data_IF_891086053182
#
_entry.id   IF_891086053182
#
_cell.length_a   1.000
_cell.length_b   1.000
_cell.length_c   1.000
_cell.angle_alpha   90.00
_cell.angle_beta   90.00
_cell.angle_gamma   90.00
#
_symmetry.space_group_name_H-M   'P 1'
#
loop_
_entity.id
_entity.type
_entity.pdbx_description
1 polymer ?
#
# COMPACT_ATOMS: atom_id res chain seq x y z
N UNK A 1 -58.50 -23.70 13.89
CA UNK A 1 -58.75 -22.01 14.22
C UNK A 1 -59.39 -22.26 12.89
N UNK A 2 -60.67 -22.14 12.88
CA UNK A 2 -61.63 -22.65 11.76
C UNK A 2 -61.49 -20.47 10.90
N UNK A 3 -61.49 -20.48 9.59
CA UNK A 3 -61.07 -19.54 9.36
C UNK A 3 -62.71 -18.97 9.10
N UNK A 4 -62.74 -17.79 9.57
CA UNK A 4 -64.18 -16.88 10.11
C UNK A 4 -64.13 -16.66 8.13
N UNK A 5 -64.71 -17.14 7.45
CA UNK A 5 -65.02 -17.06 6.07
C UNK A 5 -66.34 -15.76 5.95
N UNK A 6 -66.41 -15.72 6.63
CA UNK A 6 -67.75 -14.83 6.83
C UNK A 6 -67.52 -13.15 7.26
N UNK A 7 -66.76 -12.63 7.21
CA UNK A 7 -66.50 -11.05 7.35
C UNK A 7 -66.81 -10.70 5.58
N UNK A 8 -67.44 -9.94 5.09
CA UNK A 8 -67.64 -9.52 4.04
C UNK A 8 -67.31 -8.25 3.21
N UNK A 9 -65.49 -8.91 3.02
CA UNK A 9 -65.04 -8.52 1.86
C UNK A 9 -65.01 -9.68 1.12
N UNK A 10 -65.89 -10.05 0.11
CA UNK A 10 -65.39 -11.13 -0.79
C UNK A 10 -63.74 -11.69 -1.13
N UNK A 11 -63.37 -12.28 -0.37
CA UNK A 11 -62.18 -12.59 -0.66
C UNK A 11 -61.71 -13.36 -2.25
N UNK A 12 -61.17 -12.73 -3.01
CA UNK A 12 -60.82 -12.78 -4.42
C UNK A 12 -59.96 -13.69 -4.39
N UNK A 13 -59.44 -14.70 -5.40
CA UNK A 13 -58.21 -15.69 -5.90
C UNK A 13 -57.39 -14.15 -6.52
N UNK A 14 -56.42 -13.41 -6.24
CA UNK A 14 -55.39 -12.79 -7.15
C UNK A 14 -54.77 -13.38 -8.26
N UNK A 15 -53.97 -14.53 -7.93
CA UNK A 15 -52.69 -15.29 -8.15
C UNK A 15 -52.91 -16.82 -8.45
N UNK A 16 -52.89 -17.27 -8.97
CA UNK A 16 -52.54 -18.60 -9.36
C UNK A 16 -51.48 -19.58 -9.80
N UNK A 17 -50.89 -20.76 -9.82
CA UNK A 17 -49.76 -20.99 -10.65
C UNK A 17 -49.80 -22.18 -10.16
N UNK A 18 -49.34 -23.43 -11.18
CA UNK A 18 -49.40 -24.70 -10.97
C UNK A 18 -48.28 -25.13 -10.99
N UNK A 19 -46.99 -25.89 -10.47
CA UNK A 19 -45.52 -26.57 -10.54
C UNK A 19 -45.90 -27.79 -11.32
N UNK A 20 -46.58 -28.35 -11.25
CA UNK A 20 -47.01 -29.63 -12.03
C UNK A 20 -48.64 -29.81 -12.17
N UNK A 21 -48.80 -30.69 -12.60
CA UNK A 21 -50.38 -31.30 -13.07
C UNK A 21 -51.04 -31.45 -11.53
N UNK A 22 -50.08 -31.71 -10.85
CA UNK A 22 -50.91 -31.86 -9.06
C UNK A 22 -50.92 -30.86 -8.38
N UNK A 23 -49.92 -30.10 -8.26
CA UNK A 23 -49.80 -28.87 -7.57
C UNK A 23 -50.00 -27.59 -7.92
N UNK A 24 -50.64 -27.19 -6.92
CA UNK A 24 -51.66 -26.01 -7.28
C UNK A 24 -51.32 -24.79 -6.03
N UNK A 25 -50.70 -23.45 -6.64
CA UNK A 25 -50.45 -22.53 -5.72
C UNK A 25 -51.68 -21.48 -5.71
N UNK A 26 -52.64 -20.73 -4.78
CA UNK A 26 -53.41 -19.87 -4.74
C UNK A 26 -53.19 -19.20 -4.15
N UNK A 27 -53.01 -17.92 -4.46
CA UNK A 27 -52.76 -16.61 -3.61
C UNK A 27 -54.46 -15.59 -3.71
N UNK A 28 -54.59 -15.33 -2.45
CA UNK A 28 -55.56 -14.01 -1.76
C UNK A 28 -55.77 -13.00 -2.08
N UNK A 29 -56.30 -11.90 -1.62
CA UNK A 29 -56.23 -11.08 -2.28
C UNK A 29 -55.99 -10.27 -0.43
N UNK A 30 -56.83 -11.08 0.28
CA UNK A 30 -56.11 -11.17 1.49
C UNK A 30 -54.62 -11.17 2.29
N UNK A 31 -54.11 -11.59 1.62
CA UNK A 31 -52.36 -11.90 1.86
C UNK A 31 -51.83 -13.34 2.39
N UNK A 32 -53.17 -14.22 1.97
CA UNK A 32 -53.01 -15.44 2.38
C UNK A 32 -53.08 -16.12 1.00
N UNK A 33 -51.95 -17.12 1.01
CA UNK A 33 -51.67 -18.36 -0.04
C UNK A 33 -51.90 -19.60 0.57
N UNK A 34 -52.69 -20.46 -0.20
CA UNK A 34 -52.99 -21.48 -0.16
C UNK A 34 -52.37 -22.67 -1.34
N UNK A 35 -51.63 -23.89 -0.70
CA UNK A 35 -51.10 -24.51 -1.70
C UNK A 35 -52.10 -25.67 -1.31
N UNK A 36 -52.56 -26.39 -2.73
CA UNK A 36 -53.42 -27.69 -2.95
C UNK A 36 -52.76 -28.52 -3.74
N UNK A 37 -53.35 -29.61 -3.24
CA UNK A 37 -52.86 -30.94 -4.58
C UNK A 37 -54.44 -31.09 -4.85
N UNK A 38 -54.74 -31.14 -6.44
CA UNK A 38 -55.86 -31.31 -6.70
C UNK A 38 -56.84 -32.48 -6.63
N UNK A 39 -56.27 -33.60 -6.12
CA UNK A 39 -57.16 -34.36 -5.57
C UNK A 39 -57.34 -34.29 -4.49
N UNK A 40 -57.57 -32.88 -3.68
CA UNK A 40 -57.63 -32.77 -2.11
C UNK A 40 -58.29 -31.89 -1.95
N UNK A 41 -59.70 -31.76 -1.68
CA UNK A 41 -60.34 -30.07 -1.59
C UNK A 41 -59.73 -29.53 -0.31
N UNK A 42 -59.01 -29.94 0.13
CA UNK A 42 -57.94 -29.14 1.73
C UNK A 42 -56.83 -28.81 1.50
N UNK A 43 -56.56 -27.35 1.38
CA UNK A 43 -54.82 -27.02 1.00
C UNK A 43 -54.15 -27.68 2.08
N UNK A 44 -53.35 -27.92 1.48
CA UNK A 44 -51.91 -28.90 2.21
C UNK A 44 -51.19 -28.17 3.10
N UNK A 45 -50.75 -26.66 2.97
CA UNK A 45 -50.35 -25.78 3.46
C UNK A 45 -50.78 -24.26 3.00
N UNK A 46 -51.02 -23.50 4.61
CA UNK A 46 -51.29 -22.33 4.29
C UNK A 46 -50.41 -21.66 4.86
N UNK A 47 -50.22 -20.19 4.02
CA UNK A 47 -49.14 -19.28 4.10
C UNK A 47 -49.89 -18.04 4.29
N UNK A 48 -49.31 -16.93 5.49
CA UNK A 48 -49.05 -15.51 5.34
C UNK A 48 -48.58 -14.76 4.93
N UNK A 49 -48.45 -13.53 4.72
CA UNK A 49 -47.20 -12.45 3.71
C UNK A 49 -47.74 -11.19 5.46
N UNK A 50 -48.87 -11.43 6.02
CA UNK A 50 -48.95 -10.53 7.30
C UNK A 50 -49.08 -8.95 7.28
N UNK A 51 -49.07 -8.65 5.49
CA UNK A 51 -49.33 -7.34 5.14
C UNK A 51 -50.79 -6.85 4.73
N UNK A 52 -51.47 -7.76 4.77
CA UNK A 52 -52.76 -7.84 4.12
C UNK A 52 -53.26 -7.62 2.84
N UNK A 53 -52.23 -7.19 1.94
CA UNK A 53 -52.19 -6.82 0.68
C UNK A 53 -52.32 -8.08 -0.35
N UNK A 54 -53.06 -7.86 -1.45
CA UNK A 54 -53.42 -8.88 -2.41
C UNK A 54 -51.52 -9.33 -2.82
N UNK A 55 -51.46 -10.83 -2.63
CA UNK A 55 -50.61 -11.75 -3.54
C UNK A 55 -50.85 -11.13 -5.04
N UNK A 56 -49.76 -10.78 -5.81
CA UNK A 56 -50.01 -9.95 -6.99
C UNK A 56 -49.40 -11.64 -8.10
N UNK A 57 -48.20 -11.90 -7.23
CA UNK A 57 -47.77 -12.98 -8.15
C UNK A 57 -47.22 -14.44 -7.26
N UNK A 58 -47.37 -15.60 -7.86
CA UNK A 58 -46.94 -16.44 -7.62
C UNK A 58 -45.86 -17.52 -8.39
N UNK A 59 -44.51 -18.25 -8.28
CA UNK A 59 -43.88 -19.01 -8.73
C UNK A 59 -43.07 -20.14 -8.45
N UNK A 60 -43.02 -20.93 -8.43
CA UNK A 60 -42.64 -22.46 -7.92
C UNK A 60 -40.81 -22.60 -8.85
N UNK A 61 -40.28 -22.57 -7.62
CA UNK A 61 -38.90 -22.74 -8.47
C UNK A 61 -38.64 -24.48 -8.39
N UNK A 62 -38.92 -25.18 -9.47
CA UNK A 62 -38.84 -26.67 -9.36
C UNK A 62 -37.10 -26.81 -8.72
N UNK A 63 -36.17 -25.98 -8.86
CA UNK A 63 -35.25 -26.73 -8.56
C UNK A 63 -34.59 -26.85 -7.23
N UNK A 64 -35.35 -26.10 -5.95
CA UNK A 64 -35.06 -26.30 -4.73
C UNK A 64 -36.47 -26.59 -4.01
N UNK A 65 -37.16 -26.62 -4.17
CA UNK A 65 -38.55 -26.88 -3.70
C UNK A 65 -39.22 -25.67 -2.78
N UNK A 66 -38.28 -24.52 -3.45
CA UNK A 66 -39.06 -23.09 -2.82
C UNK A 66 -40.35 -22.62 -3.82
N UNK A 67 -41.39 -21.87 -3.04
CA UNK A 67 -41.97 -21.13 -3.51
C UNK A 67 -41.43 -20.02 -3.20
N UNK A 68 -41.55 -19.44 -4.96
CA UNK A 68 -41.56 -17.55 -4.71
C UNK A 68 -42.89 -16.78 -4.64
N UNK A 69 -43.17 -16.19 -3.39
CA UNK A 69 -44.51 -15.40 -2.88
C UNK A 69 -44.48 -14.00 -3.36
N UNK A 70 -45.06 -13.03 -3.68
CA UNK A 70 -44.53 -11.57 -4.01
C UNK A 70 -45.83 -11.11 -3.55
N UNK A 71 -45.62 -10.36 -2.66
CA UNK A 71 -46.92 -8.74 -2.40
C UNK A 71 -46.54 -7.63 -2.73
N UNK A 72 -47.51 -6.66 -2.98
CA UNK A 72 -47.15 -5.53 -3.12
C UNK A 72 -46.09 -4.95 -3.19
N UNK A 73 -45.01 -5.33 -1.67
CA UNK A 73 -44.03 -4.73 -1.19
C UNK A 73 -42.99 -5.74 -1.11
N UNK A 74 -43.44 -6.80 -0.94
CA UNK A 74 -42.22 -7.56 -0.53
C UNK A 74 -42.23 -9.30 -1.17
N UNK A 75 -41.12 -9.55 -1.46
CA UNK A 75 -40.87 -11.08 -1.93
C UNK A 75 -40.24 -11.79 -1.26
N UNK A 76 -41.44 -12.73 -0.96
CA UNK A 76 -40.88 -14.28 0.24
C UNK A 76 -40.82 -15.11 -0.42
N UNK A 77 -39.48 -15.93 -0.27
CA UNK A 77 -39.20 -17.16 -0.92
C UNK A 77 -39.21 -17.88 0.60
N UNK A 78 -39.99 -19.38 0.34
CA UNK A 78 -40.33 -20.42 1.62
C UNK A 78 -40.31 -21.54 0.73
N UNK A 79 -39.64 -22.60 1.83
CA UNK A 79 -39.60 -23.63 1.64
C UNK A 79 -41.59 -24.44 1.65
N UNK A 80 -41.18 -25.45 0.49
CA UNK A 80 -43.04 -26.13 -0.02
C UNK A 80 -43.66 -26.91 1.47
N UNK A 81 -42.19 -27.54 1.19
CA UNK A 81 -42.71 -29.12 2.59
C UNK A 81 -42.61 -27.83 4.22
N UNK A 82 -41.77 -27.42 4.31
CA UNK A 82 -41.94 -27.05 5.54
C UNK A 82 -42.80 -25.69 5.87
N UNK A 83 -43.05 -24.70 5.13
CA UNK A 83 -43.31 -23.48 5.45
C UNK A 83 -42.13 -22.51 5.81
N UNK A 84 -41.39 -22.87 6.23
CA UNK A 84 -40.11 -22.30 6.62
C UNK A 84 -39.99 -21.15 5.89
N UNK A 85 -39.51 -19.50 6.16
CA UNK A 85 -39.07 -18.76 5.30
C UNK A 85 -37.48 -18.76 4.59
N UNK A 86 -37.00 -18.99 3.56
CA UNK A 86 -35.82 -18.93 3.30
C UNK A 86 -35.66 -17.55 3.07
N UNK A 87 -36.01 -16.56 2.39
CA UNK A 87 -35.19 -15.33 2.71
C UNK A 87 -36.57 -14.42 2.08
N UNK A 88 -37.05 -12.57 2.44
CA UNK A 88 -37.45 -11.92 2.32
C UNK A 88 -36.64 -10.72 1.66
N UNK A 89 -37.08 -10.69 0.76
CA UNK A 89 -36.71 -9.06 -0.46
C UNK A 89 -37.74 -7.94 -0.22
N UNK A 90 -36.96 -7.21 0.15
CA UNK A 90 -37.83 -5.49 0.31
C UNK A 90 -37.30 -4.33 -0.62
N UNK A 91 -37.91 -4.33 -1.47
CA UNK A 91 -36.44 -3.08 -2.44
C UNK A 91 -37.03 -2.22 -2.09
N UNK A 92 -38.11 -1.51 -0.95
CA UNK A 92 -38.39 -0.11 -0.97
C UNK A 92 -39.33 0.25 -1.93
N UNK A 93 -39.95 -0.17 -3.01
CA UNK A 93 -40.68 0.03 -4.24
C UNK A 93 -41.73 -0.60 -4.21
N UNK A 94 -42.96 -0.30 -4.71
CA UNK A 94 -44.05 -1.05 -4.94
C UNK A 94 -43.76 -1.91 -5.91
N UNK A 95 -44.00 -3.45 -5.92
CA UNK A 95 -43.65 -4.33 -6.78
C UNK A 95 -45.04 -5.24 -7.36
N UNK A 96 -45.20 -4.84 -8.62
CA UNK A 96 -46.04 -5.18 -9.80
C UNK A 96 -46.02 -6.71 -10.20
N UNK A 97 -45.19 -6.99 -10.99
CA UNK A 97 -44.82 -8.16 -10.84
C UNK A 97 -43.03 -8.87 -10.75
N UNK A 98 -42.69 -9.91 -10.53
CA UNK A 98 -41.52 -10.43 -10.80
C UNK A 98 -41.71 -12.21 -11.53
N UNK A 99 -40.57 -12.11 -12.35
CA UNK A 99 -40.18 -12.97 -13.14
C UNK A 99 -38.72 -13.68 -12.76
N UNK A 100 -38.81 -14.95 -12.07
CA UNK A 100 -38.29 -16.01 -11.56
C UNK A 100 -36.80 -16.24 -13.19
N UNK A 101 -35.78 -16.15 -13.52
CA UNK A 101 -34.87 -17.31 -14.57
C UNK A 101 -34.90 -18.90 -14.20
N UNK A 102 -35.20 -19.17 -15.26
CA UNK A 102 -35.36 -21.06 -14.87
C UNK A 102 -33.61 -21.09 -14.32
N UNK A 103 -33.76 -22.39 -13.49
CA UNK A 103 -32.66 -22.99 -13.17
C UNK A 103 -31.25 -21.66 -12.68
N UNK A 104 -31.49 -20.36 -12.66
CA UNK A 104 -30.50 -19.53 -12.04
C UNK A 104 -31.03 -18.91 -10.73
N UNK A 105 -30.45 -18.18 -10.41
CA UNK A 105 -30.86 -17.41 -9.25
C UNK A 105 -31.23 -15.95 -9.29
N UNK A 106 -30.78 -15.62 -10.83
CA UNK A 106 -31.78 -13.82 -11.07
C UNK A 106 -33.43 -14.06 -10.95
N UNK A 107 -34.11 -13.10 -10.24
CA UNK A 107 -35.16 -12.62 -10.03
C UNK A 107 -35.25 -11.04 -10.69
N UNK A 108 -36.19 -10.96 -11.74
CA UNK A 108 -36.42 -9.73 -12.32
C UNK A 108 -37.69 -9.43 -11.89
N UNK A 109 -37.57 -8.13 -11.24
CA UNK A 109 -38.87 -7.49 -10.80
C UNK A 109 -38.93 -5.99 -11.52
N UNK A 110 -40.53 -6.03 -11.81
CA UNK A 110 -41.20 -4.90 -12.38
C UNK A 110 -41.84 -4.20 -10.91
N UNK A 111 -41.35 -2.98 -11.15
CA UNK A 111 -41.09 -1.69 -9.87
C UNK A 111 -41.78 -0.67 -10.58
N UNK A 112 -42.23 0.26 -9.15
CA UNK A 112 -42.22 1.85 -9.70
C UNK A 112 -41.83 2.55 -10.17
N UNK A 113 -40.32 2.40 -9.94
CA UNK A 113 -39.07 2.95 -10.34
C UNK A 113 -38.60 2.77 -11.53
N UNK A 114 -38.39 4.19 -12.14
CA UNK A 114 -37.69 3.84 -13.26
C UNK A 114 -36.61 3.01 -13.80
N UNK A 115 -35.88 2.31 -12.81
CA UNK A 115 -35.13 1.31 -12.90
C UNK A 115 -36.01 0.02 -12.62
N UNK A 116 -35.83 -0.90 -13.33
CA UNK A 116 -36.34 -2.58 -13.26
C UNK A 116 -35.20 -3.29 -12.06
N UNK A 117 -35.69 -3.14 -10.66
CA UNK A 117 -34.58 -4.00 -9.96
C UNK A 117 -33.94 -5.17 -10.19
N UNK A 118 -33.39 -5.99 -10.13
CA UNK A 118 -32.86 -7.35 -10.39
C UNK A 118 -32.00 -7.70 -9.08
N UNK A 119 -32.32 -8.76 -8.95
CA UNK A 119 -31.33 -9.09 -7.57
C UNK A 119 -31.12 -10.85 -8.15
N UNK A 120 -29.76 -11.16 -7.34
CA UNK A 120 -29.38 -12.33 -7.92
C UNK A 120 -29.13 -13.08 -6.09
N UNK A 121 -29.65 -14.63 -6.01
CA UNK A 121 -29.49 -15.09 -5.03
C UNK A 121 -28.93 -16.22 -5.22
N UNK A 122 -27.63 -15.96 -4.96
CA UNK A 122 -26.39 -16.84 -5.10
C UNK A 122 -27.03 -18.62 -4.39
N UNK A 123 -28.01 -18.84 -3.58
CA UNK A 123 -28.20 -19.49 -2.80
C UNK A 123 -29.71 -19.92 -3.09
N UNK A 124 -30.32 -19.94 -4.26
CA UNK A 124 -31.14 -20.22 -4.95
C UNK A 124 -30.40 -21.05 -5.89
N UNK A 125 -29.58 -20.62 -6.64
CA UNK A 125 -28.70 -20.82 -8.20
C UNK A 125 -28.02 -20.48 -8.89
N UNK A 126 -27.16 -20.89 -9.35
CA UNK A 126 -26.03 -20.25 -9.96
C UNK A 126 -26.33 -18.87 -11.03
N UNK A 127 -25.47 -18.03 -11.25
CA UNK A 127 -25.83 -17.13 -12.23
C UNK A 127 -25.54 -17.75 -13.80
N UNK A 128 -26.85 -17.39 -14.95
CA UNK A 128 -27.12 -18.27 -16.63
C UNK A 128 -24.82 -17.86 -16.78
N UNK A 129 -25.40 -18.41 -18.20
CA UNK A 129 -24.05 -18.49 -18.68
C UNK A 129 -23.80 -17.38 -19.43
N UNK A 130 -24.97 -16.53 -19.15
CA UNK A 130 -24.43 -14.93 -20.20
C UNK A 130 -24.21 -13.84 -19.06
N UNK A 131 -23.85 -14.06 -18.10
CA UNK A 131 -23.62 -13.47 -16.48
C UNK A 131 -22.74 -14.09 -15.78
N UNK A 132 -21.73 -14.52 -16.18
CA UNK A 132 -20.93 -15.04 -15.05
C UNK A 132 -20.11 -14.66 -14.65
N UNK A 133 -19.82 -13.12 -14.70
CA UNK A 133 -19.40 -12.41 -14.19
C UNK A 133 -19.78 -12.18 -12.68
N UNK A 134 -21.56 -11.95 -12.88
CA UNK A 134 -22.32 -12.06 -11.10
C UNK A 134 -21.71 -12.93 -10.27
N UNK A 135 -21.24 -14.00 -10.50
CA UNK A 135 -20.61 -14.86 -9.58
C UNK A 135 -19.28 -14.35 -9.09
N UNK A 136 -18.26 -13.94 -9.64
CA UNK A 136 -17.43 -13.41 -9.70
C UNK A 136 -17.49 -12.21 -8.67
N UNK A 137 -18.16 -11.21 -9.18
CA UNK A 137 -18.57 -10.45 -8.10
C UNK A 137 -19.84 -10.39 -7.03
N UNK A 138 -20.26 -11.43 -6.79
CA UNK A 138 -20.40 -11.84 -5.82
C UNK A 138 -19.98 -12.90 -5.00
N UNK A 139 -18.85 -13.03 -5.14
CA UNK A 139 -17.97 -14.22 -4.61
C UNK A 139 -17.17 -12.78 -4.02
N UNK A 140 -16.65 -12.19 -4.72
CA UNK A 140 -15.64 -10.70 -4.64
C UNK A 140 -16.19 -10.17 -2.79
N UNK A 141 -17.81 -10.06 -2.88
CA UNK A 141 -18.58 -8.66 -2.00
C UNK A 141 -18.39 -10.00 -0.90
N UNK A 142 -18.73 -11.11 -0.99
CA UNK A 142 -18.60 -12.12 0.07
C UNK A 142 -17.30 -12.45 1.00
N UNK A 143 -16.30 -12.00 -0.38
CA UNK A 143 -14.72 -12.18 0.63
C UNK A 143 -14.86 -10.27 1.66
N UNK A 144 -15.09 -9.41 0.98
CA UNK A 144 -15.36 -8.20 1.81
C UNK A 144 -15.73 -7.83 3.10
N UNK A 145 -16.68 -8.59 2.69
CA UNK A 145 -18.04 -8.47 4.05
C UNK A 145 -17.26 -9.31 4.95
N UNK A 146 -16.15 -10.16 4.95
CA UNK A 146 -15.48 -10.78 6.20
C UNK A 146 -14.25 -9.58 5.83
N UNK A 147 -14.44 -8.43 6.46
CA UNK A 147 -13.58 -7.63 6.85
C UNK A 147 -13.21 -7.77 8.26
N UNK A 148 -11.58 -8.74 8.18
CA UNK A 148 -11.02 -8.82 9.42
C UNK A 148 -10.65 -7.75 10.06
N UNK A 149 -11.41 -7.68 11.41
CA UNK A 149 -11.50 -6.44 12.44
C UNK A 149 -9.96 -5.52 12.48
N UNK A 150 -8.60 -6.70 11.86
CA UNK A 150 -7.19 -5.94 12.14
C UNK A 150 -6.99 -5.87 10.70
N UNK A 151 -6.98 -5.78 9.97
CA UNK A 151 -6.50 -5.32 8.30
C UNK A 151 -6.03 -3.94 8.44
N UNK A 152 -6.29 -3.15 8.86
CA UNK A 152 -6.28 -1.48 9.46
C UNK A 152 -5.28 -1.67 10.71
N UNK A 153 -4.67 -2.84 11.00
CA UNK A 153 -4.01 -2.47 12.50
C UNK A 153 -2.12 -3.27 12.18
N UNK A 154 -1.92 -2.21 12.17
CA UNK A 154 -0.07 -3.27 12.11
C UNK A 154 0.19 -3.62 13.65
N UNK A 155 0.53 -4.81 13.85
CA UNK A 155 1.04 -5.43 15.38
C UNK A 155 2.63 -4.62 15.24
N UNK A 156 2.75 -4.15 16.65
CA UNK A 156 4.00 -3.60 16.93
C UNK A 156 4.67 -3.88 18.28
N UNK A 157 5.84 -4.53 18.21
CA UNK A 157 6.20 -5.12 19.81
C UNK A 157 6.94 -3.23 20.53
N UNK A 158 6.52 -3.65 21.58
CA UNK A 158 6.77 -2.72 22.60
C UNK A 158 8.35 -1.78 22.70
N UNK A 159 9.45 -2.63 22.26
CA UNK A 159 10.49 -1.88 21.26
C UNK A 159 10.39 -1.14 20.43
N UNK A 160 9.62 -1.28 19.35
CA UNK A 160 9.38 -0.83 18.33
C UNK A 160 8.33 0.22 18.67
N UNK A 161 7.61 0.42 19.35
CA UNK A 161 6.83 1.64 19.91
C UNK A 161 7.41 2.69 20.58
N UNK A 162 8.55 2.22 21.45
CA UNK A 162 9.34 3.24 22.01
C UNK A 162 10.44 4.24 20.78
N UNK A 163 10.90 3.11 20.02
CA UNK A 163 11.76 3.92 19.10
C UNK A 163 10.45 4.63 18.52
N UNK A 164 9.46 4.63 17.97
CA UNK A 164 8.59 5.44 17.28
C UNK A 164 8.26 6.39 18.00
N UNK A 165 8.28 6.35 19.52
CA UNK A 165 7.68 7.63 20.15
C UNK A 165 6.62 7.43 20.51
N UNK A 166 6.10 6.37 20.25
CA UNK A 166 4.35 5.86 20.29
C UNK A 166 4.34 5.53 21.94
N UNK A 167 4.91 5.78 22.85
CA UNK A 167 4.35 5.36 24.01
C UNK A 167 3.23 6.38 24.80
N UNK A 168 2.53 7.35 24.04
CA UNK A 168 2.00 8.44 24.42
C UNK A 168 0.51 7.50 24.11
N UNK A 169 0.46 6.80 23.49
CA UNK A 169 -0.63 5.74 22.61
C UNK A 169 -0.79 4.85 23.51
N UNK A 170 -0.12 4.13 24.50
CA UNK A 170 -0.34 3.32 25.41
C UNK A 170 -1.81 3.39 26.50
N UNK A 171 -2.91 2.87 26.15
CA UNK A 171 -3.88 3.28 27.16
C UNK A 171 -4.70 3.74 26.71
N UNK A 172 -4.61 4.65 25.34
CA UNK A 172 -5.70 5.13 24.43
C UNK A 172 -6.32 4.16 23.54
N UNK A 173 -7.70 4.16 23.22
CA UNK A 173 -7.98 3.68 22.11
C UNK A 173 -7.68 3.51 21.01
N UNK A 174 -6.39 3.86 20.31
CA UNK A 174 -5.80 3.87 19.12
C UNK A 174 -4.63 2.94 19.09
N UNK A 175 -4.44 2.39 20.55
CA UNK A 175 -3.25 1.63 20.87
C UNK A 175 -4.15 0.18 21.75
N UNK A 176 -4.27 -1.03 20.85
CA UNK A 176 -4.80 -2.12 21.24
C UNK A 176 -3.66 -3.17 21.88
N UNK A 177 -3.50 -3.42 23.39
CA UNK A 177 -2.74 -4.62 23.51
C UNK A 177 -2.99 -5.59 23.54
N UNK A 178 -1.78 -6.22 22.98
CA UNK A 178 -2.08 -7.71 22.74
C UNK A 178 -1.12 -8.96 22.86
N UNK A 179 -0.89 -9.59 23.73
CA UNK A 179 -0.16 -10.48 24.34
C UNK A 179 1.31 -9.61 25.09
N UNK A 180 2.06 -9.13 24.27
CA UNK A 180 3.35 -8.78 24.78
C UNK A 180 3.77 -7.36 23.68
N UNK A 181 3.14 -6.69 22.39
CA UNK A 181 2.78 -5.69 21.49
C UNK A 181 1.83 -4.94 21.66
N UNK A 182 1.45 -4.04 21.05
CA UNK A 182 -0.04 -3.40 20.93
C UNK A 182 -0.14 -3.50 19.23
N UNK A 183 -1.51 -3.42 18.94
CA UNK A 183 -2.52 -2.99 17.29
C UNK A 183 -2.43 -1.52 17.31
N UNK A 184 -1.48 -1.24 16.29
CA UNK A 184 -1.83 0.58 16.33
C UNK A 184 -2.33 0.76 14.79
N UNK A 185 -3.40 1.53 14.57
CA UNK A 185 -3.64 1.99 13.15
C UNK A 185 -2.39 1.99 12.06
N UNK A 186 -2.83 1.62 10.96
CA UNK A 186 -1.68 1.52 9.84
C UNK A 186 -1.11 2.95 9.45
N UNK A 187 -1.98 4.30 9.50
CA UNK A 187 -1.95 5.33 9.66
C UNK A 187 -1.33 5.96 10.28
N UNK A 188 -1.50 6.34 12.06
CA UNK A 188 -0.60 6.29 12.99
C UNK A 188 0.60 5.94 12.98
N UNK A 189 1.06 4.60 12.67
CA UNK A 189 2.22 3.74 12.21
C UNK A 189 2.77 4.52 11.53
N UNK A 190 2.49 5.01 9.96
CA UNK A 190 3.34 5.45 9.05
C UNK A 190 3.71 7.01 9.15
N UNK A 191 2.59 7.39 9.94
CA UNK A 191 3.33 9.06 9.91
C UNK A 191 4.01 9.23 11.46
N UNK A 192 4.66 7.99 12.03
CA UNK A 192 5.36 7.78 13.36
C UNK A 192 6.55 7.60 12.75
N UNK A 193 6.67 6.75 11.75
CA UNK A 193 7.54 6.14 10.80
C UNK A 193 8.33 7.14 10.15
N UNK A 194 7.79 8.14 9.29
CA UNK A 194 8.01 9.06 8.83
C UNK A 194 8.77 10.25 9.62
N UNK A 195 8.56 10.57 11.05
CA UNK A 195 8.67 11.29 11.80
C UNK A 195 10.48 11.16 12.44
N UNK A 196 10.39 9.65 12.56
CA UNK A 196 11.85 8.80 12.60
C UNK A 196 12.89 9.32 12.15
N UNK A 197 12.15 9.14 10.92
CA UNK A 197 13.13 9.26 9.31
C UNK A 197 14.08 10.22 9.27
N UNK A 198 12.95 11.77 9.78
CA UNK A 198 13.61 12.94 9.39
C UNK A 198 14.38 13.13 11.08
N UNK A 199 14.30 12.65 12.13
CA UNK A 199 14.93 12.52 13.31
C UNK A 199 16.71 11.83 12.92
N UNK A 200 16.41 10.73 12.28
CA UNK A 200 17.77 9.92 12.26
C UNK A 200 18.36 10.57 11.26
N UNK A 201 18.04 11.63 10.38
CA UNK A 201 18.71 12.95 9.36
C UNK A 201 19.52 14.09 10.33
N UNK A 202 18.34 14.36 10.94
CA UNK A 202 19.26 15.56 12.04
C UNK A 202 20.22 15.23 13.09
N UNK A 203 20.18 13.78 13.97
CA UNK A 203 21.17 13.56 14.20
C UNK A 203 22.37 13.19 13.66
N UNK A 204 22.43 13.08 12.64
CA UNK A 204 23.58 12.17 11.68
C UNK A 204 24.13 13.89 11.22
N UNK A 205 22.86 14.49 10.72
CA UNK A 205 23.93 16.25 10.37
C UNK A 205 24.18 16.75 12.02
N UNK A 206 24.01 16.86 13.27
CA UNK A 206 24.21 17.20 14.57
C UNK A 206 25.64 16.67 14.55
N UNK A 207 26.22 15.17 14.59
CA UNK A 207 26.96 14.49 14.68
C UNK A 207 28.32 15.00 14.03
N UNK A 208 27.65 14.78 12.60
CA UNK A 208 28.60 15.43 11.62
C UNK A 208 29.26 17.05 11.54
N UNK A 209 28.29 18.12 12.53
CA UNK A 209 28.53 19.25 12.53
C UNK A 209 29.60 19.21 13.91
N UNK A 210 28.87 18.37 14.99
CA UNK A 210 30.16 17.88 16.30
C UNK A 210 31.39 17.81 16.07
N UNK A 211 31.55 17.12 15.10
CA UNK A 211 33.01 16.24 14.51
C UNK A 211 33.75 17.70 13.85
N UNK A 212 33.25 18.20 12.95
CA UNK A 212 33.39 19.30 12.20
C UNK A 212 34.28 20.45 13.31
N UNK A 213 33.34 20.92 14.27
CA UNK A 213 33.58 21.98 15.22
C UNK A 213 34.94 21.30 16.51
N UNK A 214 35.03 20.16 16.26
CA UNK A 214 35.65 19.54 17.21
C UNK A 214 36.99 19.48 16.50
N UNK A 215 36.58 18.87 15.48
CA UNK A 215 38.31 19.04 14.40
C UNK A 215 38.97 20.80 14.62
N UNK A 216 37.81 21.83 14.17
CA UNK A 216 38.56 23.46 14.53
C UNK A 216 38.39 23.27 15.92
N UNK A 217 37.97 23.26 17.02
CA UNK A 217 38.68 23.01 18.02
C UNK A 217 40.09 22.74 18.35
N UNK A 218 40.18 21.57 18.00
CA UNK A 218 41.44 20.70 18.20
C UNK A 218 42.69 21.53 17.27
N UNK A 219 42.73 21.76 15.93
CA UNK A 219 43.18 22.95 14.98
C UNK A 219 43.71 24.17 15.61
N UNK A 220 42.69 24.49 16.85
CA UNK A 220 42.92 26.18 17.76
C UNK A 220 43.89 25.95 18.77
N UNK A 221 43.82 23.98 19.72
CA UNK A 221 44.58 24.45 20.95
C UNK A 221 46.09 23.67 20.24
N UNK A 222 46.07 22.65 19.41
CA UNK A 222 47.55 22.16 19.45
C UNK A 222 48.25 22.22 18.22
N UNK A 223 49.09 23.31 17.91
CA UNK A 223 50.08 23.14 16.93
C UNK A 223 51.71 23.57 17.92
N UNK A 224 51.49 22.87 18.38
CA UNK A 224 52.76 22.61 18.57
C UNK A 224 53.30 20.80 18.29
N UNK A 225 54.24 20.90 17.75
CA UNK A 225 54.62 19.09 17.47
C UNK A 225 53.72 18.21 16.64
N UNK A 226 53.39 18.11 15.62
CA UNK A 226 53.37 17.07 14.38
C UNK A 226 54.45 17.32 13.51
N UNK A 227 55.52 16.48 13.09
CA UNK A 227 57.00 16.75 12.44
C UNK A 227 56.52 16.21 11.64
N UNK A 228 56.65 17.74 10.72
CA UNK A 228 56.84 17.88 9.39
C UNK A 228 58.41 17.55 9.26
N UNK A 229 58.71 16.50 8.39
CA UNK A 229 59.78 16.45 7.85
C UNK A 229 60.59 17.62 7.23
N UNK A 230 61.02 18.94 8.03
CA UNK A 230 61.79 20.12 7.48
C UNK A 230 62.76 19.62 6.25
N UNK A 231 62.95 18.78 5.33
CA UNK A 231 63.91 18.84 4.59
C UNK A 231 64.82 20.06 3.90
N UNK A 232 65.80 19.79 3.88
CA UNK A 232 67.21 20.48 4.47
C UNK A 232 67.15 21.79 2.93
N UNK A 233 67.16 20.84 1.99
CA UNK A 233 66.98 21.75 0.37
C UNK A 233 65.41 21.51 -0.37
N UNK A 234 65.30 22.03 -0.94
CA UNK A 234 63.43 21.73 -2.08
C UNK A 234 62.40 21.48 -1.33
N UNK A 235 62.46 22.51 -0.22
CA UNK A 235 60.94 22.67 0.74
C UNK A 235 59.76 22.77 -0.08
N UNK A 236 59.76 23.32 -0.96
CA UNK A 236 58.89 23.77 -2.17
C UNK A 236 58.05 22.39 -2.66
N UNK A 237 59.15 21.88 -3.29
CA UNK A 237 58.77 20.31 -3.93
C UNK A 237 58.24 19.64 -3.28
N UNK A 238 58.59 19.27 -1.87
CA UNK A 238 58.32 18.50 -0.61
C UNK A 238 57.08 18.85 -0.51
N UNK A 239 56.77 20.28 0.28
CA UNK A 239 55.84 20.52 -0.23
C UNK A 239 54.50 19.84 -1.00
N UNK A 240 54.72 20.16 -2.16
CA UNK A 240 54.18 19.84 -3.30
C UNK A 240 53.62 17.93 -3.44
N UNK A 241 54.07 17.44 -3.16
CA UNK A 241 54.32 16.25 -3.24
C UNK A 241 53.06 15.48 -2.02
N UNK A 242 53.80 16.09 -0.87
CA UNK A 242 52.65 15.83 -0.01
C UNK A 242 51.22 16.27 -0.32
N UNK A 243 51.49 17.22 -0.79
CA UNK A 243 49.48 17.87 -1.12
C UNK A 243 49.06 16.71 -2.22
N UNK A 244 49.83 16.21 -2.86
CA UNK A 244 49.63 15.27 -3.78
C UNK A 244 49.19 13.74 -3.14
N UNK A 245 50.00 13.57 -2.13
CA UNK A 245 50.05 12.30 -1.72
C UNK A 245 48.51 12.55 -1.11
N UNK A 246 48.27 13.55 -0.40
CA UNK A 246 46.71 14.02 0.68
C UNK A 246 45.55 13.89 -0.09
N UNK A 247 45.94 14.25 -1.37
CA UNK A 247 44.74 14.22 -2.59
C UNK A 247 44.23 12.84 -2.81
N UNK A 248 45.63 11.41 -3.09
CA UNK A 248 45.27 10.45 -3.25
C UNK A 248 44.27 9.69 -2.38
N UNK A 249 45.32 10.02 -1.11
CA UNK A 249 44.54 9.37 0.28
C UNK A 249 42.74 9.38 0.03
N UNK A 250 42.29 10.83 -0.51
CA UNK A 250 41.00 10.80 -0.25
C UNK A 250 40.35 10.13 -1.39
N UNK A 251 40.88 10.26 -2.64
CA UNK A 251 40.44 9.72 -3.99
C UNK A 251 40.17 8.55 -3.91
N UNK A 252 41.18 7.07 -3.40
CA UNK A 252 40.94 6.21 -3.46
C UNK A 252 41.50 5.43 -4.87
N UNK A 253 41.78 6.19 -6.05
CA UNK A 253 41.90 5.36 -7.31
C UNK A 253 43.79 5.62 -7.05
N UNK A 254 44.15 4.43 -7.45
CA UNK A 254 45.58 3.96 -7.64
C UNK A 254 45.78 3.92 -9.06
N UNK A 255 46.03 4.90 -9.41
CA UNK A 255 46.70 5.04 -10.97
C UNK A 255 48.36 4.77 -10.72
N UNK A 256 48.96 4.23 -12.17
CA UNK A 256 50.42 3.48 -11.85
C UNK A 256 51.40 5.22 -12.16
N UNK A 257 50.65 6.59 -11.84
CA UNK A 257 51.09 7.70 -12.14
C UNK A 257 51.35 8.20 -10.25
N UNK A 258 50.58 7.98 -9.40
CA UNK A 258 49.94 8.43 -8.27
C UNK A 258 51.46 7.00 -7.04
N UNK A 259 52.26 6.25 -7.33
CA UNK A 259 52.63 5.70 -6.76
C UNK A 259 54.03 6.29 -6.87
N UNK A 260 54.48 7.18 -7.70
CA UNK A 260 55.85 8.19 -7.77
C UNK A 260 55.62 8.88 -7.01
N UNK A 261 55.01 9.49 -6.41
CA UNK A 261 54.99 10.77 -5.34
C UNK A 261 55.44 10.80 -4.21
N UNK A 262 54.70 9.39 -3.58
CA UNK A 262 54.97 8.63 -2.76
C UNK A 262 56.20 7.90 -2.32
N UNK A 263 56.56 7.40 -3.55
CA UNK A 263 57.94 6.38 -3.76
C UNK A 263 59.33 7.47 -3.61
N UNK A 264 58.59 8.73 -4.39
CA UNK A 264 60.30 10.01 -4.29
C UNK A 264 60.17 10.10 -2.64
N UNK A 265 58.94 10.05 -1.73
CA UNK A 265 59.24 10.81 -0.71
C UNK A 265 59.56 10.00 0.47
N UNK A 266 59.64 8.48 0.03
CA UNK A 266 59.74 7.25 1.15
C UNK A 266 61.24 6.39 0.13
N UNK A 267 61.43 6.63 -0.50
CA UNK A 267 62.18 5.44 -0.93
C UNK A 267 63.82 6.61 -0.54
N UNK A 268 64.66 5.55 0.25
CA UNK A 268 65.72 5.81 1.10
C UNK A 268 66.83 6.41 -0.13
N UNK A 269 66.82 6.15 -1.86
CA UNK A 269 67.64 6.22 -3.04
C UNK A 269 67.40 7.81 -3.39
N UNK A 270 66.14 8.28 -2.93
CA UNK A 270 65.74 9.38 -3.16
C UNK A 270 66.32 10.58 -2.07
N UNK A 271 66.53 10.19 -0.98
CA UNK A 271 66.43 10.65 0.03
C UNK A 271 68.05 12.33 -0.13
N UNK A 272 69.13 11.98 -1.08
CA UNK A 272 69.92 13.03 -1.79
C UNK A 272 69.07 14.41 -2.33
N UNK A 273 67.68 13.87 -2.73
CA UNK A 273 67.16 15.42 -3.68
C UNK A 273 66.78 16.14 -2.14
N UNK A 274 66.80 15.80 -1.23
CA UNK A 274 65.78 16.47 -0.20
C UNK A 274 66.88 17.35 0.96
N UNK A 275 67.99 16.44 0.81
CA UNK A 275 69.26 16.51 1.94
C UNK A 275 70.64 17.04 1.34
N UNK A 276 70.67 17.11 -0.12
CA UNK A 276 72.36 17.47 -1.01
C UNK A 276 71.85 18.77 -1.43
N UNK A 277 72.62 19.87 -1.15
CA UNK A 277 72.46 21.00 -1.87
C UNK A 277 73.01 21.24 -3.20
N UNK A 278 73.42 20.35 -3.85
CA UNK A 278 74.15 20.17 -4.87
C UNK A 278 72.93 19.65 -5.94
N UNK A 279 71.43 19.27 -5.48
CA UNK A 279 70.27 19.03 -5.92
C UNK A 279 69.36 19.94 -5.62
N UNK A 280 69.78 21.58 -5.33
CA UNK A 280 68.69 23.02 -5.06
C UNK A 280 68.30 23.05 -6.61
N UNK A 281 67.29 23.00 -6.37
CA UNK A 281 66.19 23.47 -7.78
C UNK A 281 66.33 25.20 -7.79
N UNK A 282 67.37 25.86 -8.42
CA UNK A 282 67.58 27.25 -8.80
C UNK A 282 66.83 27.86 -9.79
N UNK A 283 66.23 28.55 -9.52
CA UNK A 283 64.99 28.92 -10.62
C UNK A 283 65.75 29.91 -11.95
N UNK A 284 66.72 30.15 -11.38
CA UNK A 284 67.60 31.70 -12.03
C UNK A 284 67.99 30.72 -13.09
N UNK A 285 68.33 29.49 -12.54
CA UNK A 285 69.61 28.67 -14.07
C UNK A 285 68.84 28.44 -15.41
N UNK A 286 69.70 28.92 -16.26
CA UNK A 286 69.68 29.05 -17.79
C UNK A 286 68.45 27.48 -18.09
N UNK A 287 69.06 26.24 -17.34
CA UNK A 287 68.64 24.65 -17.23
C UNK A 287 67.13 24.83 -17.18
N UNK A 288 66.47 25.43 -15.91
CA UNK A 288 65.45 25.79 -15.70
C UNK A 288 64.49 26.33 -16.26
N UNK A 289 65.03 27.78 -16.90
CA UNK A 289 63.95 28.29 -17.40
C UNK A 289 64.29 28.12 -19.36
N UNK A 290 64.91 26.60 -19.69
CA UNK A 290 64.90 26.28 -20.86
C UNK A 290 63.45 25.18 -20.76
N UNK A 291 63.33 24.79 -19.51
CA UNK A 291 62.03 23.62 -19.09
C UNK A 291 61.34 24.17 -18.44
N UNK A 292 60.72 25.19 -17.69
CA UNK A 292 59.66 25.98 -18.06
C UNK A 292 58.29 26.20 -18.14
N UNK A 293 58.68 26.05 -19.81
CA UNK A 293 57.45 26.26 -20.87
C UNK A 293 56.81 24.91 -20.67
N UNK A 294 57.70 23.88 -20.84
CA UNK A 294 57.37 22.86 -20.61
C UNK A 294 56.35 22.00 -19.37
N UNK A 295 57.03 22.64 -17.86
CA UNK A 295 55.91 22.33 -16.97
C UNK A 295 54.79 23.19 -16.57
N UNK A 296 54.36 24.68 -17.20
CA UNK A 296 53.43 25.20 -17.22
C UNK A 296 52.46 24.48 -18.03
N UNK A 297 52.93 23.83 -18.99
CA UNK A 297 51.77 22.98 -19.92
C UNK A 297 51.39 21.50 -18.98
N UNK A 298 52.23 20.84 -18.49
CA UNK A 298 52.12 20.29 -17.48
C UNK A 298 51.05 20.60 -16.44
N UNK A 299 51.07 21.49 -15.17
CA UNK A 299 50.14 22.05 -14.43
C UNK A 299 48.91 22.77 -14.82
N UNK A 300 49.08 23.27 -16.06
CA UNK A 300 47.35 23.52 -16.76
C UNK A 300 46.93 22.09 -16.96
N UNK A 301 47.57 21.39 -17.52
CA UNK A 301 46.73 19.71 -17.69
C UNK A 301 46.10 18.86 -16.28
N UNK A 302 47.02 19.55 -15.35
CA UNK A 302 47.09 19.12 -13.76
C UNK A 302 45.59 19.44 -13.31
N UNK A 303 45.36 20.87 -13.22
CA UNK A 303 44.80 22.08 -12.84
C UNK A 303 43.13 21.69 -13.35
N UNK A 304 43.22 21.16 -14.64
CA UNK A 304 42.19 20.44 -15.34
C UNK A 304 41.71 19.05 -15.29
N UNK A 305 42.50 18.63 -14.56
CA UNK A 305 42.08 17.06 -14.23
C UNK A 305 41.24 17.25 -13.17
N UNK A 306 42.26 18.08 -11.91
CA UNK A 306 41.60 18.57 -10.95
C UNK A 306 40.44 18.73 -10.40
N UNK A 307 39.75 20.29 -11.67
CA UNK A 307 38.29 20.74 -11.92
C UNK A 307 37.33 19.72 -12.39
N UNK A 308 37.68 18.50 -12.97
CA UNK A 308 37.13 18.14 -13.29
C UNK A 308 36.75 16.37 -12.31
N UNK A 309 37.49 16.30 -11.85
CA UNK A 309 37.37 15.38 -10.36
C UNK A 309 36.30 16.07 -9.63
N UNK A 310 36.41 17.54 -9.15
CA UNK A 310 35.42 18.07 -8.47
C UNK A 310 34.46 18.44 -9.04
N UNK A 311 34.06 18.15 -10.07
CA UNK A 311 32.89 18.18 -11.44
C UNK A 311 32.14 17.41 -11.18
N UNK A 312 32.79 15.90 -10.89
CA UNK A 312 32.22 14.48 -10.77
C UNK A 312 31.78 14.35 -9.07
N UNK A 313 32.43 14.84 -8.03
CA UNK A 313 31.88 14.74 -7.35
C UNK A 313 30.74 15.29 -6.66
N UNK A 314 30.32 16.63 -7.07
CA UNK A 314 29.22 17.57 -7.06
C UNK A 314 28.15 16.72 -8.02
N UNK A 315 28.35 16.11 -8.81
CA UNK A 315 27.60 15.50 -9.99
C UNK A 315 26.70 14.08 -8.84
N UNK A 316 27.93 13.20 -8.22
CA UNK A 316 27.21 12.10 -7.58
C UNK A 316 26.24 12.86 -6.41
N UNK A 317 27.00 13.85 -5.51
CA UNK A 317 25.78 14.37 -4.57
C UNK A 317 24.60 15.19 -4.88
N UNK A 318 24.82 15.21 -6.45
CA UNK A 318 23.31 16.00 -7.02
C UNK A 318 22.41 14.87 -7.22
N UNK A 319 23.41 13.74 -8.11
CA UNK A 319 22.38 11.92 -8.49
C UNK A 319 21.44 11.51 -6.63
N UNK A 320 22.39 11.79 -5.80
CA UNK A 320 22.06 11.42 -4.86
C UNK A 320 20.56 12.07 -4.02
N UNK A 321 20.91 13.49 -4.61
CA UNK A 321 19.71 13.95 -3.82
C UNK A 321 18.38 14.13 -4.44
N UNK A 322 18.62 13.81 -5.93
CA UNK A 322 17.41 13.76 -7.22
C UNK A 322 16.60 12.36 -6.96
N UNK A 323 17.78 11.01 -6.19
CA UNK A 323 16.56 9.73 -6.35
C UNK A 323 16.06 9.44 -5.03
N UNK A 324 15.72 11.00 -4.09
CA UNK A 324 15.21 11.46 -3.15
C UNK A 324 13.84 12.11 -3.33
N UNK A 325 14.19 13.12 -4.47
CA UNK A 325 13.07 13.78 -4.50
C UNK A 325 12.14 13.08 -5.25
N UNK A 326 12.57 12.26 -6.39
CA UNK A 326 11.43 11.13 -7.30
C UNK A 326 10.61 10.28 -6.45
N UNK A 327 11.02 9.64 -5.29
CA UNK A 327 10.59 9.13 -4.48
C UNK A 327 9.50 9.86 -3.48
N UNK A 328 9.61 11.10 -3.81
CA UNK A 328 7.81 11.79 -3.10
C UNK A 328 7.02 11.97 -3.75
N UNK A 329 6.97 12.18 -4.98
CA UNK A 329 5.74 12.10 -5.95
C UNK A 329 5.35 11.35 -6.22
N UNK A 330 5.29 10.29 -5.75
CA UNK A 330 4.54 9.13 -6.18
C UNK A 330 3.66 8.86 -4.94
N UNK A 331 3.59 10.12 -3.55
CA UNK A 331 3.43 9.65 -2.51
C UNK A 331 2.09 11.06 -2.30
N UNK A 332 1.32 12.16 -3.21
CA UNK A 332 0.59 12.73 -2.87
C UNK A 332 -0.82 12.50 -3.46
#
# INVERSE_FOLDING_TARGET
MELDLDSRSSIEVSSLCFKDALHLAVGLSNGYILLYDIRSSQPYLTKTHNFGLPITRLEFASNQEVVLSMDGRALKIWNEHNGQPFTSIEPGSDLNDFTHYQNSGIIFFANDDPKIKQYFIPALGPAPKWCSHLESISEELEIDNNSNVYDDFKFVTRTQMDEFGLQHLIGTNAARAYMHGYFIEMKSYTKARGQNKLSAVEEYRERKLKEKLEKERQVSFVKRTTSVILTKVNRELASRLQSDVSLIEESGESSKMNNSSNYLLTDQRFSGLFNDPDFEIVEDSEQYKQLAPMMKKLEVKKKKNEKRIEEKERNIQNDEMAEIDDNNEFST
#
